data_IF_515800293723
#
_entry.id   IF_515800293723
#
_cell.length_a   1.000
_cell.length_b   1.000
_cell.length_c   1.000
_cell.angle_alpha   90.00
_cell.angle_beta   90.00
_cell.angle_gamma   90.00
#
_symmetry.space_group_name_H-M   'P 1'
#
loop_
_entity.id
_entity.type
_entity.pdbx_description
1 polymer ?
#
# COMPACT_ATOMS: atom_id res chain seq x y z
N UNK A 1 -12.01 5.65 -25.00
CA UNK A 1 -10.36 6.02 -24.86
C UNK A 1 -9.87 4.94 -23.81
N UNK A 2 -9.43 3.84 -23.89
CA UNK A 2 -9.11 2.64 -23.35
C UNK A 2 -7.10 3.70 -22.96
N UNK A 3 -7.21 3.46 -21.61
CA UNK A 3 -5.98 3.96 -20.94
C UNK A 3 -5.06 2.73 -21.50
N UNK A 4 -3.73 3.22 -22.25
CA UNK A 4 -2.96 2.24 -22.83
C UNK A 4 -2.09 2.43 -21.74
N UNK A 5 -2.51 1.25 -20.63
CA UNK A 5 -1.34 0.84 -19.87
C UNK A 5 0.20 0.58 -20.27
N UNK A 6 0.61 1.01 -20.00
CA UNK A 6 2.15 0.92 -20.66
C UNK A 6 2.84 -0.04 -19.98
N UNK A 7 2.43 -1.55 -20.20
CA UNK A 7 3.09 -3.15 -19.70
C UNK A 7 4.89 -2.91 -20.15
N UNK A 8 5.10 -1.92 -19.21
CA UNK A 8 7.05 -2.08 -19.36
C UNK A 8 7.22 -3.35 -18.20
N UNK A 9 6.88 -4.58 -18.75
CA UNK A 9 7.08 -5.74 -18.10
C UNK A 9 8.62 -5.81 -18.02
N UNK A 10 9.05 -5.22 -17.09
CA UNK A 10 10.63 -5.52 -16.70
C UNK A 10 10.84 -7.31 -16.74
N UNK A 11 12.11 -7.69 -17.02
CA UNK A 11 12.45 -8.75 -17.06
C UNK A 11 13.36 -9.29 -15.98
N UNK A 12 13.35 -8.21 -14.86
CA UNK A 12 14.33 -8.48 -13.36
C UNK A 12 12.97 -9.59 -12.62
N UNK A 13 13.27 -10.41 -11.87
CA UNK A 13 12.11 -11.59 -11.84
C UNK A 13 12.98 -11.28 -9.95
N UNK A 14 14.03 -11.61 -9.82
CA UNK A 14 14.80 -11.88 -8.36
C UNK A 14 15.52 -10.55 -7.94
N UNK A 15 14.61 -9.47 -6.54
CA UNK A 15 14.81 -8.55 -6.40
C UNK A 15 15.98 -8.94 -4.85
N UNK A 16 17.20 -8.72 -4.90
CA UNK A 16 18.13 -8.78 -3.29
C UNK A 16 17.60 -8.10 -2.53
N UNK A 17 17.12 -8.54 -1.75
CA UNK A 17 16.62 -7.34 -0.52
C UNK A 17 17.90 -7.60 0.96
N UNK A 18 19.28 -7.85 0.73
CA UNK A 18 20.09 -7.72 1.71
C UNK A 18 20.12 -6.54 1.61
N UNK A 19 19.79 -5.43 1.02
CA UNK A 19 20.08 -4.19 1.05
C UNK A 19 19.17 -3.44 0.23
N UNK A 20 18.50 -2.56 0.99
CA UNK A 20 17.27 -1.63 0.36
C UNK A 20 17.73 -0.23 0.00
N UNK A 21 17.18 0.36 -1.46
CA UNK A 21 17.91 1.47 -1.55
C UNK A 21 16.77 1.81 -2.57
N UNK A 22 15.78 2.89 -2.35
CA UNK A 22 15.36 4.05 -3.33
C UNK A 22 16.40 5.09 -3.39
N UNK A 23 16.37 5.13 -5.27
CA UNK A 23 16.92 6.39 -5.31
C UNK A 23 16.17 7.41 -6.40
N UNK A 24 15.68 8.44 -6.27
CA UNK A 24 15.17 9.59 -7.10
C UNK A 24 16.12 10.12 -7.81
N UNK A 25 16.27 10.42 -9.11
CA UNK A 25 17.68 11.44 -10.17
C UNK A 25 16.73 12.17 -10.65
N UNK A 26 16.61 13.45 -10.79
CA UNK A 26 15.96 14.47 -11.49
C UNK A 26 14.82 14.18 -11.83
N UNK A 27 13.77 13.71 -10.60
CA UNK A 27 12.19 13.13 -11.15
C UNK A 27 11.59 14.06 -11.63
N UNK A 28 10.78 14.02 -12.48
CA UNK A 28 9.86 14.94 -12.79
C UNK A 28 8.48 14.20 -13.36
N UNK A 29 7.45 14.98 -13.18
CA UNK A 29 5.85 13.71 -13.42
C UNK A 29 4.99 15.04 -13.63
N UNK A 30 4.15 15.01 -14.69
CA UNK A 30 3.00 15.42 -14.85
C UNK A 30 2.26 14.06 -15.17
N UNK A 31 0.87 14.50 -14.75
CA UNK A 31 -0.41 13.28 -15.16
C UNK A 31 -0.68 13.58 -16.64
N UNK A 32 -1.02 12.42 -17.24
CA UNK A 32 -1.45 12.72 -18.70
C UNK A 32 -2.69 13.71 -18.74
N UNK A 33 -2.59 14.79 -20.23
CA UNK A 33 -3.44 15.91 -20.31
C UNK A 33 -3.39 16.63 -19.18
N UNK A 34 -2.36 17.22 -18.91
CA UNK A 34 -2.07 18.05 -17.65
C UNK A 34 -0.22 19.09 -18.07
N UNK A 35 -0.44 20.35 -17.90
CA UNK A 35 0.72 20.68 -18.36
C UNK A 35 1.56 21.19 -17.00
N UNK A 36 0.71 21.12 -15.98
CA UNK A 36 1.48 21.31 -14.96
C UNK A 36 1.85 20.10 -14.24
N UNK A 37 3.68 20.16 -13.71
CA UNK A 37 4.09 19.11 -13.29
C UNK A 37 3.78 18.91 -12.00
N UNK A 38 3.50 17.90 -11.44
CA UNK A 38 2.77 17.37 -10.01
C UNK A 38 4.11 16.94 -9.22
N UNK A 39 5.27 16.82 -10.16
CA UNK A 39 6.85 16.89 -9.20
C UNK A 39 7.63 17.00 -10.06
N UNK A 40 8.77 18.06 -9.55
CA UNK A 40 9.36 18.89 -10.37
C UNK A 40 10.98 18.10 -9.61
N UNK A 41 11.81 17.63 -10.43
CA UNK A 41 13.64 17.31 -9.89
C UNK A 41 13.87 17.46 -8.97
N UNK A 42 12.97 16.10 -8.78
CA UNK A 42 13.38 15.38 -7.28
C UNK A 42 14.27 14.17 -7.40
N UNK A 43 15.12 14.68 -6.35
CA UNK A 43 16.14 14.51 -6.12
C UNK A 43 16.17 13.57 -4.74
N UNK A 44 16.27 12.43 -4.10
CA UNK A 44 15.93 11.98 -3.37
C UNK A 44 16.72 10.58 -2.87
N UNK A 45 17.32 10.14 -1.87
CA UNK A 45 17.64 8.58 -1.16
C UNK A 45 17.04 8.02 0.06
N UNK A 46 16.30 6.78 -0.55
CA UNK A 46 15.51 6.60 0.83
C UNK A 46 16.56 4.67 1.00
N UNK A 47 16.84 4.85 1.80
CA UNK A 47 17.90 3.79 2.78
C UNK A 47 17.48 2.64 3.48
N UNK A 48 17.82 1.59 3.34
CA UNK A 48 17.13 1.01 4.90
C UNK A 48 16.68 1.28 5.65
N UNK A 49 15.82 0.64 6.29
CA UNK A 49 15.31 1.15 7.85
C UNK A 49 15.29 2.65 8.04
N UNK A 50 15.10 3.68 7.23
CA UNK A 50 14.63 5.12 6.95
C UNK A 50 12.87 4.70 6.88
N UNK A 51 12.99 5.71 8.00
CA UNK A 51 11.32 6.55 8.59
C UNK A 51 11.25 7.95 7.54
N UNK A 52 10.82 8.23 6.29
CA UNK A 52 10.40 9.11 5.24
C UNK A 52 9.06 9.73 6.07
N UNK A 53 8.58 10.83 6.38
CA UNK A 53 7.60 11.80 6.53
C UNK A 53 7.45 12.47 5.06
N UNK A 54 6.72 12.86 4.66
CA UNK A 54 5.92 13.61 3.09
C UNK A 54 4.89 14.52 3.59
N UNK A 55 5.26 15.58 3.73
CA UNK A 55 4.80 16.86 4.33
C UNK A 55 4.22 17.91 3.10
N UNK A 56 3.15 18.18 3.41
CA UNK A 56 2.49 19.27 2.37
C UNK A 56 1.10 19.71 1.91
N UNK A 57 0.71 20.75 1.21
CA UNK A 57 -0.50 21.27 1.28
C UNK A 57 -1.26 20.15 0.38
N UNK A 58 -2.52 20.22 0.73
CA UNK A 58 -3.51 19.37 -0.80
C UNK A 58 -3.24 19.76 -1.77
N UNK A 59 -2.65 18.76 -3.26
CA UNK A 59 -2.13 18.62 -4.55
C UNK A 59 -0.77 18.93 -4.11
N UNK A 60 0.20 19.24 -3.43
CA UNK A 60 1.64 18.93 -3.43
C UNK A 60 2.37 17.94 -3.97
N UNK A 61 1.96 17.01 -4.15
CA UNK A 61 2.29 15.71 -5.08
C UNK A 61 2.43 14.55 -4.02
N UNK A 62 2.24 14.80 -2.67
CA UNK A 62 2.64 13.43 -2.07
C UNK A 62 2.07 12.40 -2.78
N UNK A 63 0.83 11.73 -2.85
CA UNK A 63 0.18 10.96 -3.28
C UNK A 63 0.75 10.67 -4.60
N UNK A 64 1.18 11.43 -5.53
CA UNK A 64 2.36 11.02 -6.50
C UNK A 64 3.63 10.70 -6.30
N UNK A 65 4.05 11.02 -5.87
CA UNK A 65 5.51 10.47 -5.03
C UNK A 65 5.20 8.76 -4.51
N UNK A 66 4.01 8.44 -4.24
CA UNK A 66 3.88 7.36 -3.81
C UNK A 66 3.96 6.52 -4.64
N UNK A 67 2.87 6.89 -5.89
CA UNK A 67 2.75 6.24 -7.18
C UNK A 67 3.63 6.47 -8.26
N UNK A 68 4.60 6.58 -7.94
CA UNK A 68 5.48 7.01 -8.84
C UNK A 68 6.85 5.79 -8.43
N UNK A 69 6.96 5.75 -6.99
CA UNK A 69 7.96 4.82 -5.91
C UNK A 69 7.24 2.94 -6.24
N UNK A 70 5.82 3.06 -6.32
CA UNK A 70 5.15 1.78 -6.33
C UNK A 70 4.88 1.27 -8.36
N UNK A 71 5.87 2.43 -9.20
CA UNK A 71 5.84 1.67 -10.21
C UNK A 71 4.28 1.82 -11.11
N UNK A 72 3.15 2.83 -10.32
CA UNK A 72 1.93 2.88 -11.02
C UNK A 72 2.07 4.11 -12.06
N UNK A 73 3.27 4.85 -11.96
CA UNK A 73 3.44 5.79 -13.15
C UNK A 73 4.51 5.49 -13.31
N UNK A 74 4.87 5.87 -14.94
CA UNK A 74 6.33 6.50 -15.26
C UNK A 74 6.32 8.07 -14.68
N UNK A 75 7.91 8.26 -14.60
CA UNK A 75 8.12 10.01 -14.46
C UNK A 75 8.37 9.98 -15.74
N UNK A 76 8.23 11.45 -16.20
CA UNK A 76 8.22 11.68 -17.54
C UNK A 76 9.84 12.04 -17.70
N UNK A 77 10.68 12.74 -16.69
CA UNK A 77 12.18 12.90 -16.66
C UNK A 77 13.00 12.30 -15.25
N UNK A 78 14.18 12.00 -15.70
CA UNK A 78 14.74 11.11 -14.73
C UNK A 78 14.12 9.88 -14.78
N UNK A 79 14.65 9.53 -13.27
CA UNK A 79 14.53 8.18 -13.13
C UNK A 79 15.04 7.31 -11.56
N UNK A 80 14.19 6.22 -11.50
CA UNK A 80 14.08 6.35 -10.58
C UNK A 80 14.74 4.52 -10.00
N UNK A 81 15.44 4.15 -8.92
CA UNK A 81 15.94 3.22 -8.92
C UNK A 81 15.92 2.24 -7.82
N UNK A 82 16.42 1.30 -7.66
CA UNK A 82 16.18 0.23 -6.37
C UNK A 82 17.56 -0.39 -6.78
N UNK A 83 18.24 0.01 -5.31
CA UNK A 83 19.51 -0.79 -5.27
C UNK A 83 20.72 -0.66 -6.78
N UNK A 84 20.13 0.72 -7.15
CA UNK A 84 21.14 0.97 -8.62
C UNK A 84 20.66 0.60 -10.02
N UNK A 85 19.28 -0.19 -9.97
CA UNK A 85 18.90 -0.65 -10.71
C UNK A 85 17.27 0.09 -11.22
N UNK A 86 17.07 0.68 -12.44
CA UNK A 86 15.90 1.20 -12.98
C UNK A 86 14.76 0.76 -12.43
N UNK A 87 13.85 0.88 -11.87
CA UNK A 87 12.49 0.23 -11.53
C UNK A 87 12.07 -0.33 -12.86
N UNK A 88 12.12 -0.04 -13.70
CA UNK A 88 11.38 -0.27 -15.01
C UNK A 88 11.90 -1.58 -15.61
N UNK A 89 13.09 -1.92 -15.29
CA UNK A 89 13.84 -3.44 -15.60
C UNK A 89 13.06 -4.29 -14.53
N UNK A 90 12.52 -4.46 -13.73
CA UNK A 90 11.70 -5.35 -12.60
C UNK A 90 10.70 -5.65 -13.15
N UNK A 91 10.15 -6.87 -13.41
CA UNK A 91 8.96 -7.29 -13.25
C UNK A 91 8.06 -6.72 -12.23
N UNK A 92 6.86 -6.26 -12.78
CA UNK A 92 6.10 -5.53 -12.28
C UNK A 92 5.01 -6.71 -10.65
N UNK A 93 4.84 -8.06 -10.99
CA UNK A 93 4.60 -8.79 -10.40
C UNK A 93 5.58 -8.84 -8.66
N UNK A 94 6.37 -9.21 -8.99
CA UNK A 94 7.93 -9.61 -8.59
C UNK A 94 8.26 -8.32 -7.46
N UNK A 95 7.90 -6.87 -8.17
CA UNK A 95 8.28 -5.58 -7.49
C UNK A 95 7.11 -5.75 -6.84
N UNK A 96 5.50 -5.14 -6.98
CA UNK A 96 4.82 -5.17 -6.25
C UNK A 96 4.92 -5.66 -4.77
N UNK A 97 5.26 -6.53 -4.79
CA UNK A 97 5.35 -7.50 -3.47
C UNK A 97 6.59 -6.78 -2.35
N UNK A 98 7.01 -6.26 -2.56
CA UNK A 98 8.06 -5.39 -2.12
C UNK A 98 7.10 -3.74 -1.17
N UNK A 99 5.65 -3.90 -1.29
CA UNK A 99 5.24 -2.93 -1.03
C UNK A 99 4.04 -3.29 -0.01
N UNK A 100 3.62 -2.78 0.83
CA UNK A 100 2.32 -2.98 1.55
C UNK A 100 1.91 -1.57 2.24
N UNK A 101 0.94 -1.33 1.02
CA UNK A 101 0.34 0.26 1.13
C UNK A 101 -0.80 -0.01 2.07
N UNK A 102 -0.97 0.76 2.84
CA UNK A 102 -2.04 1.55 3.70
C UNK A 102 -3.28 2.53 2.78
N UNK A 103 -3.98 2.93 2.52
CA UNK A 103 -4.31 3.99 1.84
C UNK A 103 -5.43 4.89 2.53
N UNK A 104 -5.76 5.96 2.00
CA UNK A 104 -6.44 7.13 2.94
C UNK A 104 -7.62 6.46 3.33
N UNK A 105 -8.77 5.99 2.91
CA UNK A 105 -9.77 5.56 1.84
C UNK A 105 -9.63 4.43 2.14
N UNK A 106 -9.72 3.54 3.23
CA UNK A 106 -10.20 2.22 3.69
C UNK A 106 -11.28 1.61 4.11
N UNK A 107 -11.81 1.14 2.59
CA UNK A 107 -13.31 0.43 3.30
C UNK A 107 -13.06 -1.20 3.56
N UNK A 108 -13.78 -1.81 4.80
CA UNK A 108 -14.09 -3.19 5.01
C UNK A 108 -15.04 -3.27 4.31
N UNK A 109 -14.99 -5.20 4.24
CA UNK A 109 -16.11 -5.49 3.99
C UNK A 109 -17.00 -6.24 4.73
N UNK A 110 -18.49 -6.21 4.52
CA UNK A 110 -19.41 -6.36 5.05
C UNK A 110 -19.28 -8.36 5.88
N UNK A 111 -18.43 -8.58 6.37
CA UNK A 111 -17.78 -10.36 6.37
C UNK A 111 -17.30 -10.26 7.66
N UNK A 112 -16.81 -11.08 8.41
CA UNK A 112 -16.02 -11.62 9.86
C UNK A 112 -14.55 -10.92 9.57
N UNK A 113 -14.19 -10.12 10.78
CA UNK A 113 -13.00 -9.28 11.23
C UNK A 113 -11.88 -10.08 10.66
N UNK A 114 -11.23 -11.35 10.96
CA UNK A 114 -10.99 -12.45 10.79
C UNK A 114 -11.09 -12.91 8.97
N UNK A 115 -11.56 -12.24 8.43
CA UNK A 115 -11.72 -12.56 6.43
C UNK A 115 -10.86 -11.00 5.90
N UNK A 116 -11.34 -9.91 6.91
CA UNK A 116 -11.15 -8.66 6.34
C UNK A 116 -9.77 -8.66 6.04
N UNK A 117 -9.02 -9.33 7.52
CA UNK A 117 -7.74 -9.25 7.83
C UNK A 117 -6.98 -10.65 6.44
N UNK A 118 -7.23 -11.69 6.16
CA UNK A 118 -6.85 -12.74 6.18
C UNK A 118 -7.20 -13.43 4.00
N UNK A 119 -8.09 -12.71 3.97
CA UNK A 119 -9.07 -12.71 2.65
C UNK A 119 -9.45 -14.10 2.06
N UNK A 120 -9.46 -15.13 3.25
CA UNK A 120 -9.54 -16.32 3.01
C UNK A 120 -10.41 -16.66 3.94
N UNK A 121 -11.19 -18.40 3.49
CA UNK A 121 -12.00 -18.85 4.51
C UNK A 121 -11.59 -19.18 5.19
N UNK A 122 -11.96 -19.13 6.76
CA UNK A 122 -12.00 -19.91 7.41
C UNK A 122 -11.07 -21.04 7.78
N UNK A 123 -11.22 -21.97 7.01
CA UNK A 123 -10.27 -23.45 7.22
C UNK A 123 -9.04 -23.28 6.47
N UNK A 124 -8.99 -22.12 5.90
CA UNK A 124 -7.84 -21.69 4.80
C UNK A 124 -7.24 -20.22 5.57
N UNK A 125 -7.53 -19.79 6.90
CA UNK A 125 -7.07 -18.91 7.24
C UNK A 125 -6.42 -19.15 9.08
N UNK A 126 -5.04 -18.93 8.98
CA UNK A 126 -4.22 -19.56 10.16
C UNK A 126 -4.59 -18.40 11.04
N UNK A 127 -5.59 -18.64 12.12
CA UNK A 127 -5.82 -18.13 12.89
C UNK A 127 -5.25 -17.14 14.09
N UNK A 128 -4.01 -17.80 14.17
CA UNK A 128 -2.88 -17.83 15.47
C UNK A 128 -1.76 -16.32 14.48
N UNK A 129 -1.68 -16.22 13.32
CA UNK A 129 -1.33 -14.89 12.51
C UNK A 129 -2.23 -14.10 13.07
N UNK A 130 -3.56 -14.10 12.25
CA UNK A 130 -4.77 -13.29 12.76
C UNK A 130 -4.50 -12.60 13.88
N UNK A 131 -4.48 -13.63 15.25
CA UNK A 131 -4.57 -12.45 17.02
C UNK A 131 -3.06 -12.20 16.76
N UNK A 132 -2.18 -12.90 15.54
CA UNK A 132 -0.64 -11.99 16.23
C UNK A 132 -0.76 -10.36 15.69
N UNK A 133 -1.47 -10.39 14.52
CA UNK A 133 -1.21 -8.97 13.76
C UNK A 133 -2.68 -8.38 14.92
N UNK A 134 -3.75 -8.40 15.21
CA UNK A 134 -4.74 -7.61 16.08
C UNK A 134 -3.83 -7.58 17.11
N UNK A 135 -3.14 -7.93 17.90
CA UNK A 135 -2.22 -7.70 18.97
C UNK A 135 -1.05 -6.60 18.51
N UNK A 136 -0.49 -6.75 17.36
CA UNK A 136 0.54 -5.74 16.99
C UNK A 136 0.06 -4.35 16.20
N UNK A 137 -1.33 -4.35 15.82
CA UNK A 137 -2.17 -3.40 15.46
C UNK A 137 -2.92 -2.28 16.84
N UNK A 138 -2.40 -3.06 17.84
CA UNK A 138 -3.71 -2.86 19.31
C UNK A 138 -5.20 -2.51 19.10
N UNK A 139 -5.27 -3.84 18.21
CA UNK A 139 -6.64 -4.09 18.35
C UNK A 139 -7.56 -4.93 18.67
N UNK A 140 -6.21 -5.94 19.43
CA UNK A 140 -6.78 -7.24 19.89
C UNK A 140 -7.98 -7.19 21.01
N UNK A 141 -7.91 -6.68 22.01
CA UNK A 141 -8.61 -6.07 23.15
C UNK A 141 -10.17 -5.39 23.23
N UNK A 142 -10.23 -5.03 22.26
CA UNK A 142 -11.33 -4.36 21.66
C UNK A 142 -11.93 -5.75 20.92
N UNK A 143 -11.00 -6.39 20.06
CA UNK A 143 -12.04 -6.97 19.05
C UNK A 143 -12.41 -8.48 20.25
N UNK A 144 -11.62 -8.71 20.97
CA UNK A 144 -11.98 -9.69 22.27
C UNK A 144 -13.36 -9.27 22.70
N UNK A 145 -13.39 -7.81 23.09
CA UNK A 145 -14.45 -7.63 24.07
C UNK A 145 -16.16 -7.87 23.25
N UNK A 146 -15.88 -7.98 21.84
CA UNK A 146 -17.41 -8.39 21.25
C UNK A 146 -17.65 -10.12 21.11
N UNK A 147 -18.77 -10.54 21.57
CA UNK A 147 -19.85 -11.46 21.90
C UNK A 147 -18.81 -12.60 20.99
N UNK A 148 -18.91 -12.48 19.65
CA UNK A 148 -18.05 -13.24 18.91
C UNK A 148 -16.75 -13.00 18.27
N UNK A 149 -15.68 -11.91 18.91
CA UNK A 149 -14.36 -12.43 18.64
C UNK A 149 -14.07 -11.72 17.56
N UNK A 150 -13.58 -12.09 16.84
CA UNK A 150 -13.20 -12.37 15.24
C UNK A 150 -13.83 -12.87 14.17
N UNK A 151 -14.56 -13.06 14.88
CA UNK A 151 -15.93 -13.84 14.30
C UNK A 151 -17.12 -12.85 13.91
N UNK A 152 -16.71 -11.72 14.57
CA UNK A 152 -17.93 -10.82 14.64
C UNK A 152 -17.49 -9.65 13.03
N UNK A 153 -18.96 -9.66 12.33
CA UNK A 153 -19.02 -9.09 11.09
C UNK A 153 -18.62 -7.16 11.31
N UNK A 154 -18.16 -7.06 10.08
CA UNK A 154 -18.12 -5.55 10.02
C UNK A 154 -19.19 -5.43 9.22
N UNK A 155 -19.55 -3.84 9.44
CA UNK A 155 -20.67 -3.62 8.92
C UNK A 155 -21.87 -3.77 9.10
N UNK A 156 -23.08 -3.56 9.31
CA UNK A 156 -24.78 -3.74 9.43
C UNK A 156 -25.20 -3.97 8.27
N UNK A 157 -24.76 -4.63 7.09
CA UNK A 157 -25.56 -4.36 6.17
C UNK A 157 -25.97 -5.64 5.93
N UNK A 158 -25.36 -7.01 6.03
CA UNK A 158 -26.19 -8.07 6.13
C UNK A 158 -26.07 -8.49 7.46
N UNK A 159 -25.43 -8.02 8.76
CA UNK A 159 -25.97 -8.78 10.08
C UNK A 159 -26.20 -7.34 11.15
N UNK A 160 -27.42 -7.34 11.46
CA UNK A 160 -27.71 -6.28 12.18
C UNK A 160 -26.56 -6.51 13.66
N UNK A 161 -26.04 -7.36 14.14
CA UNK A 161 -25.19 -7.41 15.48
C UNK A 161 -23.81 -7.14 14.87
N UNK A 162 -24.11 -6.44 13.56
CA UNK A 162 -22.39 -6.02 12.78
C UNK A 162 -21.87 -5.02 13.37
N UNK A 163 -20.95 -4.63 13.44
CA UNK A 163 -20.15 -3.60 14.08
C UNK A 163 -19.13 -2.76 12.92
N UNK A 164 -19.20 -1.29 13.33
CA UNK A 164 -18.59 -0.35 12.60
C UNK A 164 -17.17 0.08 13.64
N UNK A 165 -16.23 -0.19 12.51
CA UNK A 165 -15.04 0.51 13.29
C UNK A 165 -14.64 1.86 13.08
N UNK A 166 -14.15 2.87 13.49
CA UNK A 166 -13.89 4.16 13.53
C UNK A 166 -12.83 4.59 12.28
N UNK A 167 -12.23 5.44 11.56
CA UNK A 167 -11.37 5.54 10.56
C UNK A 167 -10.53 5.51 10.81
N UNK A 168 -9.71 5.29 11.92
CA UNK A 168 -8.36 4.96 12.86
C UNK A 168 -8.05 3.41 12.90
N UNK A 169 -9.04 3.18 13.62
CA UNK A 169 -9.48 1.28 13.44
C UNK A 169 -9.56 0.57 12.43
N UNK A 170 -9.66 1.02 11.34
CA UNK A 170 -10.13 0.59 9.87
C UNK A 170 -8.45 1.30 9.30
N UNK A 171 -7.91 1.84 9.43
CA UNK A 171 -6.50 1.95 9.08
C UNK A 171 -5.38 1.16 9.78
N UNK A 172 -5.53 0.47 11.41
CA UNK A 172 -4.71 -0.31 11.75
C UNK A 172 -5.22 -1.77 11.44
N UNK A 173 -6.34 -1.72 10.97
CA UNK A 173 -6.83 -3.32 10.70
C UNK A 173 -6.33 -3.89 9.02
N UNK A 174 -6.14 -3.08 8.14
CA UNK A 174 -5.90 -2.65 7.10
C UNK A 174 -4.18 -3.12 6.87
#
# INVERSE_FOLDING_TARGET
>A
EEDKETESNGHITDINLDKFEFKFENVSFKYPGQDKYALKNVNLTISDGMKLAVVGVNGAGKTTFIKLIMKLYEPNEGRILLNGIDIKEYNREEYFKLFSPVFQNIECFAMPIFQNISFAKEKNTDMDKVNTVLEQSGLKAKIDSYEKGVHTNLLKIFDKEGIDLSGGEKQRLA
#
